data_IF_854099926523
#
_entry.id   IF_854099926523
#
_cell.length_a   1.000
_cell.length_b   1.000
_cell.length_c   1.000
_cell.angle_alpha   90.00
_cell.angle_beta   90.00
_cell.angle_gamma   90.00
#
_symmetry.space_group_name_H-M   'P 1'
#
loop_
_entity.id
_entity.type
_entity.pdbx_description
1 polymer ?
#
# COMPACT_ATOMS: atom_id res chain seq x y z
N UNK A 1 52.87 -60.46 -22.58
CA UNK A 1 52.29 -59.19 -21.33
C UNK A 1 52.01 -57.75 -21.81
N UNK A 2 51.26 -57.64 -20.83
CA UNK A 2 49.97 -56.31 -21.41
C UNK A 2 50.98 -54.69 -21.46
N UNK A 3 50.33 -54.40 -22.65
CA UNK A 3 50.57 -52.78 -22.67
C UNK A 3 48.64 -51.92 -22.18
N UNK A 4 48.71 -51.32 -21.35
CA UNK A 4 47.60 -50.59 -21.15
C UNK A 4 46.92 -49.76 -21.57
N UNK A 5 45.41 -49.55 -22.12
CA UNK A 5 44.94 -48.76 -22.86
C UNK A 5 44.24 -47.56 -21.68
N UNK A 6 44.50 -46.45 -21.53
CA UNK A 6 43.99 -45.37 -20.82
C UNK A 6 43.58 -44.40 -21.40
N UNK A 7 42.29 -44.91 -21.75
CA UNK A 7 41.55 -43.76 -22.23
C UNK A 7 40.22 -44.28 -21.69
N UNK A 8 39.97 -43.64 -20.56
CA UNK A 8 38.33 -43.38 -19.82
C UNK A 8 38.69 -43.30 -18.68
N UNK A 9 38.43 -41.49 -18.36
CA UNK A 9 37.87 -41.11 -16.71
C UNK A 9 38.13 -39.78 -16.87
N UNK A 10 37.46 -39.12 -18.43
CA UNK A 10 36.96 -37.50 -18.27
C UNK A 10 35.21 -37.28 -18.49
N UNK A 11 34.94 -38.08 -19.02
CA UNK A 11 33.29 -38.06 -19.01
C UNK A 11 32.49 -38.08 -17.54
N UNK A 12 33.16 -37.59 -16.73
CA UNK A 12 31.70 -37.63 -15.31
C UNK A 12 31.97 -36.79 -14.71
N UNK A 13 32.10 -35.26 -15.04
CA UNK A 13 31.98 -34.08 -14.16
C UNK A 13 31.24 -33.26 -14.65
N UNK A 14 30.82 -33.06 -16.17
CA UNK A 14 29.80 -32.11 -16.73
C UNK A 14 28.56 -32.32 -16.30
N UNK A 15 27.86 -33.23 -16.00
CA UNK A 15 26.26 -33.59 -16.45
C UNK A 15 26.05 -33.03 -14.70
N UNK A 16 26.05 -32.37 -13.58
CA UNK A 16 26.13 -32.09 -12.60
C UNK A 16 25.59 -30.83 -12.20
N UNK A 17 26.13 -29.88 -13.34
CA UNK A 17 25.98 -28.31 -12.75
C UNK A 17 24.39 -27.70 -13.35
N UNK A 18 23.71 -28.76 -14.02
CA UNK A 18 21.97 -28.28 -14.56
C UNK A 18 20.97 -28.32 -13.78
N UNK A 19 21.06 -28.61 -12.67
CA UNK A 19 19.84 -28.59 -11.57
C UNK A 19 20.02 -27.71 -10.27
N UNK A 20 21.08 -26.62 -10.82
CA UNK A 20 20.79 -24.86 -9.76
C UNK A 20 19.45 -25.06 -10.39
N UNK A 21 18.19 -24.54 -8.80
CA UNK A 21 17.15 -23.99 -9.06
C UNK A 21 17.41 -22.43 -9.22
N UNK A 22 17.37 -22.39 -10.45
CA UNK A 22 16.80 -20.73 -11.12
C UNK A 22 16.44 -20.10 -10.41
N UNK A 23 16.93 -19.30 -9.04
CA UNK A 23 16.17 -18.71 -8.49
C UNK A 23 15.67 -17.24 -9.72
N UNK A 24 14.68 -17.24 -10.48
CA UNK A 24 13.95 -16.75 -11.21
C UNK A 24 13.05 -15.71 -10.40
N UNK A 25 13.81 -14.56 -10.53
CA UNK A 25 12.53 -13.28 -10.16
C UNK A 25 11.81 -13.19 -10.65
N UNK A 26 10.42 -12.72 -10.64
CA UNK A 26 9.11 -12.51 -11.61
C UNK A 26 9.87 -11.20 -12.06
N UNK A 27 9.74 -10.89 -13.69
CA UNK A 27 9.70 -10.24 -14.34
C UNK A 27 8.33 -8.33 -13.62
N UNK A 28 8.96 -7.34 -14.01
CA UNK A 28 8.12 -6.37 -13.74
C UNK A 28 6.93 -6.29 -14.43
N UNK A 29 6.58 -6.91 -15.85
CA UNK A 29 6.02 -6.91 -16.37
C UNK A 29 4.79 -7.83 -16.08
N UNK A 30 5.78 -9.06 -15.89
CA UNK A 30 4.55 -10.69 -15.89
C UNK A 30 3.78 -10.26 -14.16
N UNK A 31 4.52 -9.69 -13.21
CA UNK A 31 4.32 -9.12 -12.10
C UNK A 31 3.33 -8.33 -12.18
N UNK A 32 3.21 -7.00 -12.96
CA UNK A 32 1.88 -6.70 -13.14
C UNK A 32 0.79 -7.16 -13.78
N UNK A 33 1.07 -8.08 -14.91
CA UNK A 33 0.31 -8.79 -15.52
C UNK A 33 -0.81 -10.01 -14.31
N UNK A 34 -0.07 -9.96 -13.40
CA UNK A 34 -0.33 -11.42 -12.38
C UNK A 34 -1.05 -11.03 -11.17
N UNK A 35 -1.58 -9.48 -11.25
CA UNK A 35 -2.54 -9.33 -9.91
C UNK A 35 -3.37 -8.28 -10.66
N UNK A 36 -4.60 -7.75 -10.07
CA UNK A 36 -5.69 -6.73 -10.26
C UNK A 36 -5.66 -5.64 -9.23
N UNK A 37 -5.92 -4.76 -8.94
CA UNK A 37 -6.94 -3.71 -7.82
C UNK A 37 -7.66 -3.60 -7.79
N UNK A 38 -8.29 -4.59 -6.79
CA UNK A 38 -10.16 -4.40 -6.53
C UNK A 38 -10.43 -4.12 -5.39
N UNK A 39 -11.26 -3.23 -5.46
CA UNK A 39 -12.54 -2.30 -3.97
C UNK A 39 -11.39 -1.39 -3.79
N UNK A 40 -10.63 -0.68 -4.47
CA UNK A 40 -10.34 0.52 -3.94
C UNK A 40 -11.18 1.94 -3.67
N UNK A 41 -10.38 2.31 -2.08
CA UNK A 41 -10.93 3.46 -1.92
C UNK A 41 -10.27 4.25 -1.63
N UNK A 42 -10.72 5.32 -1.06
CA UNK A 42 -9.43 6.84 -0.44
C UNK A 42 -10.07 7.86 0.57
N UNK A 43 -9.56 7.92 1.92
CA UNK A 43 -10.37 8.88 2.38
C UNK A 43 -9.15 9.12 3.29
N UNK A 44 -9.48 10.34 4.16
CA UNK A 44 -8.59 11.02 4.47
C UNK A 44 -8.93 10.57 5.86
N UNK A 45 -8.03 10.42 6.91
CA UNK A 45 -8.40 9.96 8.40
C UNK A 45 -7.29 10.47 9.20
N UNK A 46 -7.67 10.34 11.08
CA UNK A 46 -7.09 11.41 12.09
C UNK A 46 -5.34 10.29 12.24
N UNK A 47 -4.59 10.84 12.30
CA UNK A 47 -3.10 10.71 12.48
C UNK A 47 -3.33 10.82 13.67
N UNK A 48 -3.55 12.11 14.01
CA UNK A 48 -3.34 12.81 15.66
C UNK A 48 -4.70 13.66 15.88
N UNK A 49 -5.10 13.88 17.18
CA UNK A 49 -6.22 14.80 17.17
C UNK A 49 -6.10 14.74 19.00
N UNK A 50 -6.24 16.18 19.12
CA UNK A 50 -6.21 16.70 20.54
C UNK A 50 -7.04 18.14 20.78
N UNK A 51 -7.97 17.67 21.50
CA UNK A 51 -8.58 19.08 22.14
C UNK A 51 -8.33 20.23 22.65
N UNK A 52 -6.91 20.22 23.62
CA UNK A 52 -6.42 21.73 23.65
C UNK A 52 -4.88 21.26 24.34
N UNK A 53 -4.02 22.04 23.45
CA UNK A 53 -4.56 23.15 22.30
C UNK A 53 -4.95 21.99 21.11
N UNK A 54 -6.09 22.85 20.32
CA UNK A 54 -6.62 22.09 19.37
C UNK A 54 -5.51 22.21 18.37
N UNK A 55 -5.53 20.56 17.94
CA UNK A 55 -4.87 19.80 17.05
C UNK A 55 -5.40 18.73 16.17
N UNK A 56 -5.50 18.66 14.81
CA UNK A 56 -6.07 17.82 14.11
C UNK A 56 -4.89 17.76 13.12
N UNK A 57 -4.44 16.31 12.88
CA UNK A 57 -3.53 16.27 11.62
C UNK A 57 -4.20 15.46 10.91
N UNK A 58 -4.88 15.70 9.61
CA UNK A 58 -4.75 14.29 8.84
C UNK A 58 -4.23 13.81 7.63
N UNK A 59 -4.41 12.53 7.61
CA UNK A 59 -3.53 11.99 6.51
C UNK A 59 -4.20 11.00 5.38
N UNK A 60 -3.70 10.85 4.06
CA UNK A 60 -5.13 10.48 2.96
C UNK A 60 -4.19 8.84 3.38
N UNK A 61 -5.19 8.05 2.97
CA UNK A 61 -5.08 6.45 3.56
C UNK A 61 -6.10 5.96 1.91
N UNK A 62 -5.55 4.99 1.28
CA UNK A 62 -5.79 4.60 0.60
C UNK A 62 -5.86 2.84 0.95
N UNK A 63 -7.21 2.46 1.20
CA UNK A 63 -7.59 0.63 0.99
C UNK A 63 -8.00 -0.14 -0.46
N UNK A 64 -7.87 -1.15 -0.51
CA UNK A 64 -8.03 -1.89 -1.61
C UNK A 64 -7.94 -2.85 -1.39
N UNK A 65 -7.78 -4.47 -2.23
CA UNK A 65 -7.63 -5.70 -2.51
C UNK A 65 -6.84 -5.76 -3.73
N UNK A 66 -6.07 -7.21 -3.67
CA UNK A 66 -5.40 -7.36 -4.97
C UNK A 66 -5.92 -8.78 -4.91
N UNK A 67 -6.52 -8.81 -6.10
CA UNK A 67 -7.00 -10.11 -6.64
C UNK A 67 -5.67 -11.24 -7.53
N UNK A 68 -5.53 -12.28 -7.18
CA UNK A 68 -4.50 -12.70 -8.33
C UNK A 68 -5.06 -13.59 -9.37
N UNK A 69 -4.70 -12.89 -10.52
CA UNK A 69 -5.23 -13.33 -12.00
C UNK A 69 -4.10 -13.92 -12.75
N UNK A 70 -3.40 -14.52 -11.82
CA UNK A 70 -2.50 -15.48 -12.18
C UNK A 70 -2.62 -17.09 -12.65
N UNK A 71 -2.12 -17.94 -13.35
CA UNK A 71 -1.53 -19.18 -12.65
C UNK A 71 -1.40 -20.10 -11.43
N UNK A 72 -0.66 -19.42 -10.71
CA UNK A 72 0.18 -19.90 -9.83
C UNK A 72 -0.15 -18.94 -8.27
N UNK A 73 -0.21 -19.46 -7.09
CA UNK A 73 -0.42 -19.15 -5.83
C UNK A 73 0.77 -17.48 -5.48
N UNK A 74 0.60 -16.54 -5.32
CA UNK A 74 0.79 -15.37 -5.05
C UNK A 74 1.30 -15.47 -4.18
N UNK A 75 2.96 -15.78 -3.46
CA UNK A 75 2.64 -15.76 -1.94
C UNK A 75 3.62 -14.30 -1.51
N UNK A 76 3.87 -13.78 -1.74
CA UNK A 76 5.01 -12.29 -1.79
C UNK A 76 4.79 -11.23 -2.42
N UNK A 77 4.17 -10.01 -1.87
CA UNK A 77 4.11 -8.84 -2.31
C UNK A 77 3.91 -7.74 -1.10
N UNK A 78 5.14 -6.73 -1.84
CA UNK A 78 5.06 -5.59 -1.12
C UNK A 78 4.61 -4.38 -1.84
N UNK A 79 3.57 -3.52 -0.76
CA UNK A 79 3.19 -2.36 -1.46
C UNK A 79 4.04 -0.88 -0.92
N UNK A 80 4.69 -0.16 -1.72
CA UNK A 80 4.79 0.86 -1.61
C UNK A 80 3.49 2.29 -2.06
N UNK A 81 3.34 3.28 -1.34
CA UNK A 81 1.87 4.13 -2.07
C UNK A 81 3.02 5.61 -1.53
N UNK A 82 3.03 6.64 -2.46
CA UNK A 82 3.67 7.92 -2.43
C UNK A 82 2.11 8.58 -2.43
N UNK A 83 1.85 9.79 -1.90
CA UNK A 83 0.92 10.61 -1.67
C UNK A 83 1.58 11.56 -2.20
N UNK A 84 1.13 12.55 -3.08
CA UNK A 84 1.26 14.18 -3.29
C UNK A 84 0.63 14.61 -3.97
N UNK A 85 0.46 15.89 -3.95
CA UNK A 85 -0.84 16.69 -4.66
C UNK A 85 -0.37 16.63 -6.15
N UNK A 86 -1.55 16.49 -7.33
CA UNK A 86 -1.84 16.39 -8.37
C UNK A 86 -0.54 17.14 -9.28
N UNK A 87 -0.70 18.51 -8.76
CA UNK A 87 -0.03 19.56 -10.02
C UNK A 87 1.55 19.84 -9.12
N UNK A 88 1.62 19.18 -7.91
CA UNK A 88 2.95 19.66 -7.33
C UNK A 88 4.01 18.60 -7.49
N UNK A 89 5.50 18.80 -7.43
CA UNK A 89 6.60 18.41 -7.28
C UNK A 89 6.53 17.71 -5.56
N UNK A 90 5.95 18.05 -4.64
CA UNK A 90 6.17 18.05 -3.19
C UNK A 90 5.50 16.75 -2.71
N UNK A 91 6.03 15.84 -2.22
CA UNK A 91 5.57 15.04 -1.79
C UNK A 91 5.04 15.25 -0.33
N UNK A 92 4.15 15.21 -0.30
CA UNK A 92 3.42 14.70 0.65
C UNK A 92 4.21 13.81 2.05
N UNK A 93 3.83 12.66 1.74
CA UNK A 93 4.50 11.50 2.38
C UNK A 93 4.58 10.20 1.41
N UNK A 94 4.99 8.86 2.19
CA UNK A 94 4.46 7.86 1.63
C UNK A 94 4.43 6.26 3.05
N UNK A 95 3.95 5.36 2.05
CA UNK A 95 4.14 3.73 3.01
C UNK A 95 4.73 3.10 2.38
N UNK A 96 5.52 2.24 3.23
CA UNK A 96 5.43 0.97 2.60
C UNK A 96 5.17 -0.52 3.62
N UNK A 97 4.43 -1.33 3.28
CA UNK A 97 3.78 -2.40 3.90
C UNK A 97 4.26 -3.87 2.72
N UNK A 98 4.78 -4.66 3.74
CA UNK A 98 4.88 -6.23 3.27
C UNK A 98 3.83 -6.94 3.13
N UNK A 99 2.74 -6.61 2.49
CA UNK A 99 1.22 -7.45 2.41
C UNK A 99 1.12 -8.65 2.51
N UNK A 100 1.83 -9.42 1.61
CA UNK A 100 1.75 -10.77 1.31
C UNK A 100 3.28 -11.34 1.63
N UNK A 101 3.26 -12.27 2.74
CA UNK A 101 4.22 -13.47 3.43
C UNK A 101 3.64 -14.36 3.46
N UNK A 102 3.26 -15.03 4.42
CA UNK A 102 2.33 -16.43 5.07
C UNK A 102 1.33 -16.90 4.35
N UNK A 103 0.36 -16.04 3.78
CA UNK A 103 -0.65 -16.80 3.40
C UNK A 103 -0.77 -16.20 2.21
N UNK A 104 -0.58 -17.53 1.39
CA UNK A 104 -0.97 -16.89 -0.25
C UNK A 104 -2.32 -16.36 -0.91
N UNK A 105 -1.94 -15.66 -1.86
CA UNK A 105 -3.48 -15.39 -3.03
C UNK A 105 -3.49 -16.59 -4.05
N UNK A 106 -4.65 -17.78 -3.41
CA UNK A 106 -4.53 -19.14 -4.95
C UNK A 106 -4.60 -17.84 -6.34
N UNK A 107 -5.07 -18.61 -7.18
CA UNK A 107 -5.49 -18.49 -8.46
C UNK A 107 -6.48 -18.04 -8.07
N UNK A 108 -7.13 -16.52 -8.98
CA UNK A 108 -8.52 -16.77 -8.83
C UNK A 108 -9.01 -15.74 -7.28
N UNK A 109 -8.42 -15.56 -6.63
CA UNK A 109 -8.94 -15.18 -5.09
C UNK A 109 -8.57 -13.91 -5.05
N UNK A 110 -8.92 -13.21 -3.86
CA UNK A 110 -8.43 -12.04 -3.85
C UNK A 110 -7.72 -11.98 -2.25
N UNK A 111 -7.03 -11.15 -1.32
CA UNK A 111 -6.47 -10.84 -0.77
C UNK A 111 -7.28 -10.39 0.49
N UNK A 112 -7.13 -10.62 1.69
CA UNK A 112 -7.55 -9.62 2.62
C UNK A 112 -7.48 -7.79 2.44
N UNK A 113 -8.08 -7.23 3.53
CA UNK A 113 -8.07 -5.74 3.36
C UNK A 113 -6.65 -4.99 3.20
N UNK A 114 -5.97 -4.18 2.45
CA UNK A 114 -4.46 -3.50 2.19
C UNK A 114 -4.83 -2.07 2.77
N UNK A 115 -4.06 -1.59 3.68
CA UNK A 115 -4.39 -0.43 3.94
C UNK A 115 -3.34 0.34 3.97
N UNK A 116 -2.65 1.27 3.10
CA UNK A 116 -1.44 2.74 3.48
C UNK A 116 -1.91 4.09 3.50
N UNK A 117 -1.34 4.28 5.04
CA UNK A 117 -1.47 5.61 5.27
C UNK A 117 -0.23 6.01 5.09
N UNK A 118 -0.40 7.61 4.99
CA UNK A 118 0.74 8.26 4.35
C UNK A 118 1.27 8.55 5.79
N UNK A 119 2.96 8.87 6.04
CA UNK A 119 3.43 8.86 7.63
C UNK A 119 3.35 10.79 7.57
N UNK A 120 2.81 11.55 6.50
CA UNK A 120 2.76 13.17 6.82
C UNK A 120 1.78 13.20 6.48
N UNK A 121 0.86 14.38 7.13
CA UNK A 121 -0.66 14.97 6.34
C UNK A 121 -0.25 16.45 6.73
N UNK A 122 -1.91 16.75 6.83
CA UNK A 122 -2.10 18.57 6.84
C UNK A 122 -2.63 18.57 8.26
N UNK A 123 -2.24 19.71 9.13
CA UNK A 123 -2.32 20.13 10.19
C UNK A 123 -3.40 21.14 10.17
N UNK A 124 -4.51 20.76 11.09
CA UNK A 124 -5.53 21.94 11.46
C UNK A 124 -5.79 21.82 12.63
N UNK A 125 -6.68 22.83 13.14
CA UNK A 125 -7.67 22.75 14.44
C UNK A 125 -8.98 22.33 14.29
N UNK A 126 -9.79 21.94 13.62
CA UNK A 126 -11.13 21.07 13.95
C UNK A 126 -11.22 20.94 12.19
N UNK A 127 -12.29 20.19 12.16
CA UNK A 127 -12.74 19.15 11.07
C UNK A 127 -12.93 20.19 10.26
N UNK A 128 -14.05 21.49 10.65
CA UNK A 128 -14.92 22.37 9.97
C UNK A 128 -13.43 23.17 8.87
N UNK A 129 -12.37 23.41 9.34
CA UNK A 129 -11.09 24.37 8.47
C UNK A 129 -10.61 23.22 7.60
N UNK A 130 -11.00 21.34 7.21
CA UNK A 130 -10.62 20.85 6.60
C UNK A 130 -11.50 21.18 6.01
N UNK A 131 -12.79 20.72 5.84
CA UNK A 131 -13.75 20.80 4.94
C UNK A 131 -14.68 22.39 3.63
N UNK A 132 -13.91 23.41 4.72
CA UNK A 132 -14.13 24.75 4.14
C UNK A 132 -12.85 25.07 3.61
N UNK A 133 -11.52 24.72 3.47
CA UNK A 133 -10.69 25.07 2.98
C UNK A 133 -10.73 25.31 1.64
N UNK A 134 -10.92 26.30 0.67
CA UNK A 134 -11.18 26.71 -0.55
C UNK A 134 -9.52 26.31 -1.55
N UNK A 135 -8.61 26.07 -0.49
CA UNK A 135 -7.09 25.56 -0.86
C UNK A 135 -6.60 23.86 -0.48
N UNK A 136 -7.90 23.04 -0.49
CA UNK A 136 -7.62 21.81 -0.42
C UNK A 136 -7.37 21.58 -2.34
N UNK A 137 -5.70 21.50 -2.36
CA UNK A 137 -5.10 20.59 -3.64
C UNK A 137 -5.62 19.57 -3.67
N UNK A 138 -6.04 18.91 -4.74
CA UNK A 138 -6.30 17.43 -5.60
C UNK A 138 -5.00 16.84 -4.85
N UNK A 139 -5.00 15.62 -4.58
CA UNK A 139 -4.32 14.33 -4.13
C UNK A 139 -4.26 13.52 -5.28
N UNK A 140 -3.01 12.62 -5.17
CA UNK A 140 -2.89 10.86 -6.07
C UNK A 140 -2.26 10.32 -5.02
N UNK A 141 -2.07 9.09 -5.00
CA UNK A 141 -0.90 8.14 -4.67
C UNK A 141 -1.01 7.30 -5.90
N UNK A 142 0.24 7.45 -6.03
CA UNK A 142 1.08 6.41 -6.33
C UNK A 142 1.15 5.05 -6.48
N UNK A 143 0.51 4.26 -6.52
CA UNK A 143 0.82 2.66 -6.24
C UNK A 143 1.85 1.76 -6.96
N UNK A 144 2.82 1.09 -6.36
CA UNK A 144 3.67 0.53 -6.61
C UNK A 144 3.90 -0.65 -6.00
N UNK A 145 4.14 -1.78 -6.47
CA UNK A 145 4.14 -3.26 -6.23
C UNK A 145 5.60 -3.60 -6.17
N UNK A 146 5.90 -4.81 -5.47
CA UNK A 146 7.08 -5.21 -5.59
C UNK A 146 6.89 -7.09 -4.71
N UNK A 147 7.28 -8.03 -5.92
CA UNK A 147 7.96 -9.01 -5.73
C UNK A 147 9.17 -9.14 -5.18
N UNK A 148 9.62 -10.56 -4.51
CA UNK A 148 10.62 -10.98 -4.06
C UNK A 148 11.49 -10.77 -5.33
N UNK A 149 12.58 -10.71 -4.62
CA UNK A 149 13.76 -9.52 -5.89
C UNK A 149 13.58 -9.18 -7.31
N UNK A 150 11.55 -8.72 -6.98
CA UNK A 150 11.94 -8.27 -7.92
C UNK A 150 12.64 -6.75 -8.27
N UNK A 151 12.30 -5.14 -8.79
CA UNK A 151 11.85 -3.85 -8.43
C UNK A 151 10.75 -3.47 -8.57
N UNK A 152 10.59 -2.52 -8.04
CA UNK A 152 9.19 -1.93 -7.92
C UNK A 152 8.69 -1.34 -8.90
N UNK A 153 7.49 -1.69 -9.18
CA UNK A 153 6.77 -1.66 -10.31
C UNK A 153 5.21 -0.28 -10.43
N UNK A 154 5.54 0.49 -11.35
CA UNK A 154 4.03 1.38 -10.80
C UNK A 154 2.83 0.62 -11.38
N UNK A 155 1.65 0.76 -10.54
CA UNK A 155 0.55 -0.29 -10.47
C UNK A 155 -0.59 0.62 -11.26
N UNK A 156 -0.40 2.10 -10.97
CA UNK A 156 -1.05 2.84 -10.97
C UNK A 156 -1.09 4.18 -9.92
N UNK A 157 -2.17 5.26 -10.55
CA UNK A 157 -2.08 6.53 -10.11
C UNK A 157 -3.23 7.02 -9.58
N UNK A 158 -4.17 6.74 -8.63
CA UNK A 158 -5.38 7.04 -8.23
C UNK A 158 -5.00 8.54 -7.49
N UNK A 159 -6.30 8.84 -7.91
CA UNK A 159 -6.76 10.29 -6.97
C UNK A 159 -7.56 9.98 -5.50
N UNK A 160 -7.07 10.49 -4.50
CA UNK A 160 -6.99 10.15 -3.35
C UNK A 160 -8.95 11.29 -2.73
N UNK A 161 -9.75 10.67 -2.47
CA UNK A 161 -11.07 11.20 -2.43
C UNK A 161 -10.91 12.36 -1.14
N UNK A 162 -11.80 13.09 -1.36
CA UNK A 162 -12.03 14.63 -0.16
C UNK A 162 -13.03 14.03 1.23
N UNK A 163 -13.38 12.95 0.82
CA UNK A 163 -13.75 12.15 2.22
C UNK A 163 -13.10 11.95 3.55
N UNK A 164 -13.57 12.97 4.51
CA UNK A 164 -12.82 12.69 5.80
C UNK A 164 -13.65 11.85 6.76
N UNK A 165 -13.05 10.56 7.35
CA UNK A 165 -13.58 9.65 7.87
C UNK A 165 -12.78 10.22 9.56
N UNK A 166 -13.50 10.96 9.93
CA UNK A 166 -13.14 11.84 11.42
C UNK A 166 -14.31 12.68 11.83
N UNK A 167 -15.13 12.13 13.32
CA UNK A 167 -15.83 12.97 14.11
C UNK A 167 -15.06 13.38 15.30
N UNK A 168 -15.36 14.50 15.37
CA UNK A 168 -15.14 15.51 16.43
C UNK A 168 -15.89 14.95 17.79
N UNK A 169 -15.24 14.64 19.10
CA UNK A 169 -15.87 14.33 20.03
C UNK A 169 -17.04 15.09 20.54
N UNK A 170 -17.69 15.41 21.15
CA UNK A 170 -18.50 16.44 21.62
C UNK A 170 -17.92 17.01 22.64
N UNK A 171 -17.61 18.05 23.02
CA UNK A 171 -17.00 19.21 24.47
C UNK A 171 -17.87 18.35 25.65
N UNK A 172 -17.22 17.86 26.21
CA UNK A 172 -17.54 17.35 27.35
C UNK A 172 -17.70 18.70 28.76
N UNK A 173 -19.34 19.07 28.96
CA UNK A 173 -19.23 19.70 29.98
C UNK A 173 -20.75 20.58 29.77
N UNK A 174 -21.18 20.13 28.13
CA UNK A 174 -22.33 21.09 28.01
C UNK A 174 -23.79 20.84 28.36
N UNK A 175 -23.91 20.58 29.53
CA UNK A 175 -25.55 20.49 30.28
C UNK A 175 -26.26 21.31 29.78
N UNK A 176 -27.09 21.49 28.78
CA UNK A 176 -28.21 22.07 28.32
C UNK A 176 -28.86 22.40 29.48
N UNK A 177 -28.48 23.45 29.80
CA UNK A 177 -29.71 24.71 30.73
C UNK A 177 -30.86 24.66 29.58
N UNK A 178 -31.51 24.22 29.58
CA UNK A 178 -33.18 23.96 29.63
C UNK A 178 -33.60 25.90 30.48
N UNK A 179 -33.59 26.76 29.76
CA UNK A 179 -34.47 27.84 29.64
C UNK A 179 -36.19 27.77 29.96
N UNK A 180 -36.45 27.63 31.68
CA UNK A 180 -37.19 27.59 32.56
C UNK A 180 -37.55 28.92 31.64
N UNK A 181 -38.68 29.08 30.92
CA UNK A 181 -39.39 30.32 31.01
C UNK A 181 -40.35 30.82 32.03
N UNK A 182 -40.12 31.47 32.80
CA UNK A 182 -41.18 31.67 34.00
C UNK A 182 -42.11 32.52 33.55
N UNK A 183 -43.43 32.61 33.31
CA UNK A 183 -44.60 33.05 33.20
C UNK A 183 -45.16 33.77 34.41
#
# INVERSE_FOLDING_TARGET
MRRNTVLGLVISVVLVSLLLPSCKSISPEELKASVEIVELSSKWVAKTYQPWPPKLTLVPTITFRVKNISGQPINYLNFNAIFKFRDDQENLGDNFLAAIRKQPIPPGETSQVITLKSNFGVEGKSLAQFKDNPQWKPMICKLFIQSKGSVHVLLGEYEISREIDFKEPEPVGTEKKEEEKKD
#
